data_IF_735732917707
#
_entry.id   IF_735732917707
#
_cell.length_a   1.000
_cell.length_b   1.000
_cell.length_c   1.000
_cell.angle_alpha   90.00
_cell.angle_beta   90.00
_cell.angle_gamma   90.00
#
_symmetry.space_group_name_H-M   'P 1'
#
loop_
_entity.id
_entity.type
_entity.pdbx_description
1 polymer ?
#
# COMPACT_ATOMS: atom_id res chain seq x y z
N UNK A 1 -8.20 -61.44 25.28
CA UNK A 1 -7.19 -61.53 24.34
C UNK A 1 -7.59 -60.50 23.22
N UNK A 2 -7.26 -59.10 22.89
CA UNK A 2 -7.62 -57.88 22.23
C UNK A 2 -6.60 -58.69 21.35
N UNK A 3 -7.19 -58.86 19.85
CA UNK A 3 -6.39 -58.81 19.05
C UNK A 3 -5.94 -57.07 18.29
N UNK A 4 -4.65 -56.93 18.51
CA UNK A 4 -4.01 -55.96 17.60
C UNK A 4 -4.15 -55.69 15.97
N UNK A 5 -5.19 -55.26 16.04
CA UNK A 5 -5.36 -54.39 14.16
C UNK A 5 -4.25 -53.87 13.51
N UNK A 6 -3.45 -54.57 12.95
CA UNK A 6 -2.28 -54.03 12.10
C UNK A 6 -2.56 -53.50 10.99
N UNK A 7 -2.43 -52.26 10.79
CA UNK A 7 -2.57 -51.65 9.17
C UNK A 7 -2.25 -52.11 8.22
N UNK A 8 -2.76 -52.65 7.39
CA UNK A 8 -2.69 -52.75 5.80
C UNK A 8 -1.71 -51.51 5.29
N UNK A 9 -1.02 -52.59 3.96
CA UNK A 9 0.00 -51.92 3.04
C UNK A 9 -1.10 -50.92 2.59
N UNK A 10 -2.17 -51.11 2.11
CA UNK A 10 -3.01 -50.68 0.94
C UNK A 10 -3.15 -49.26 1.85
N UNK A 11 -3.71 -49.21 2.87
CA UNK A 11 -4.28 -48.26 3.95
C UNK A 11 -3.05 -47.20 4.28
N UNK A 12 -1.84 -47.46 4.10
CA UNK A 12 -1.13 -46.59 4.70
C UNK A 12 -0.60 -45.72 3.10
N UNK A 13 -1.08 -46.58 2.04
CA UNK A 13 -0.18 -45.95 1.11
C UNK A 13 -1.85 -44.93 0.46
N UNK A 14 -2.98 -45.22 0.88
CA UNK A 14 -4.27 -44.76 0.59
C UNK A 14 -3.97 -43.15 1.58
N UNK A 15 -3.88 -43.37 2.80
CA UNK A 15 -3.51 -41.86 3.79
C UNK A 15 -2.63 -41.31 3.07
N UNK A 16 -0.92 -41.84 2.49
CA UNK A 16 -0.51 -40.97 2.09
C UNK A 16 -1.35 -40.54 0.85
N UNK A 17 -1.55 -41.18 0.08
CA UNK A 17 -2.00 -40.43 -0.89
C UNK A 17 -3.12 -39.16 -1.01
N UNK A 18 -3.66 -39.14 -0.20
CA UNK A 18 -5.11 -38.53 0.49
C UNK A 18 -4.02 -37.17 0.76
N UNK A 19 -3.35 -37.29 2.01
CA UNK A 19 -2.28 -36.80 2.60
C UNK A 19 -1.88 -35.42 1.47
N UNK A 20 -1.21 -36.15 0.09
CA UNK A 20 -0.34 -35.53 -0.45
C UNK A 20 -1.24 -34.03 -1.54
N UNK A 21 -2.90 -35.39 -1.71
CA UNK A 21 -3.92 -34.04 -2.43
C UNK A 21 -4.22 -33.19 -1.77
N UNK A 22 -4.09 -33.17 -0.65
CA UNK A 22 -4.98 -32.37 0.41
C UNK A 22 -3.57 -30.80 0.58
N UNK A 23 -2.22 -31.81 0.59
CA UNK A 23 -1.29 -30.94 0.81
C UNK A 23 -0.94 -29.93 -0.81
N UNK A 24 -1.55 -30.75 -1.77
CA UNK A 24 -1.66 -30.16 -3.52
C UNK A 24 -2.65 -28.87 -3.52
N UNK A 25 -3.62 -29.02 -2.79
CA UNK A 25 -5.07 -27.85 -2.62
C UNK A 25 -4.25 -27.10 -2.14
N UNK A 26 -4.02 -26.86 -0.42
CA UNK A 26 -3.61 -26.19 0.13
C UNK A 26 -2.75 -24.62 -0.24
N UNK A 27 -1.65 -25.13 -0.96
CA UNK A 27 -0.30 -24.65 -1.21
C UNK A 27 -1.01 -23.07 -2.30
N UNK A 28 -2.10 -23.22 -3.16
CA UNK A 28 -2.00 -21.67 -4.26
C UNK A 28 -3.22 -21.00 -3.12
N UNK A 29 -4.02 -21.12 -2.39
CA UNK A 29 -4.73 -20.71 -1.09
C UNK A 29 -4.15 -19.82 -0.58
N UNK A 30 -2.61 -20.11 -0.47
CA UNK A 30 -1.19 -19.58 0.75
C UNK A 30 -0.86 -18.59 0.18
N UNK A 31 -0.65 -18.54 -0.97
CA UNK A 31 -0.03 -17.41 -2.21
C UNK A 31 -1.12 -16.17 -2.23
N UNK A 32 -1.97 -16.57 -2.62
CA UNK A 32 -3.31 -15.18 -2.56
C UNK A 32 -3.58 -14.33 -1.18
N UNK A 33 -3.59 -15.05 -0.24
CA UNK A 33 -3.72 -14.64 1.09
C UNK A 33 -2.81 -13.87 1.85
N UNK A 34 -1.00 -14.17 1.17
CA UNK A 34 0.00 -13.29 1.40
C UNK A 34 0.23 -12.21 0.32
N UNK A 35 -0.40 -12.20 -0.61
CA UNK A 35 -0.58 -11.20 -1.80
C UNK A 35 -1.53 -10.07 -1.53
N UNK A 36 -2.88 -10.26 -0.98
CA UNK A 36 -3.45 -9.75 -0.65
C UNK A 36 -3.35 -9.05 0.65
N UNK A 37 -2.50 -9.77 1.56
CA UNK A 37 -2.07 -8.71 2.37
C UNK A 37 -0.75 -8.04 2.68
N UNK A 38 -0.22 -8.30 1.58
CA UNK A 38 0.77 -7.18 1.06
C UNK A 38 0.49 -5.78 0.55
N UNK A 39 -0.49 -6.25 -0.55
CA UNK A 39 -1.29 -5.42 -1.12
C UNK A 39 -2.18 -4.51 -0.07
N UNK A 40 -2.61 -5.12 0.45
CA UNK A 40 -3.57 -3.92 1.45
C UNK A 40 -2.57 -3.04 2.65
N UNK A 41 -1.29 -3.50 3.00
CA UNK A 41 0.25 -3.14 3.64
C UNK A 41 0.81 -1.76 2.93
N UNK A 42 0.19 -2.14 1.61
CA UNK A 42 0.94 -0.84 0.67
C UNK A 42 0.18 0.27 0.52
N UNK A 43 -1.25 -0.01 0.43
CA UNK A 43 -2.70 0.85 0.61
C UNK A 43 -2.91 2.06 1.83
N UNK A 44 -2.48 0.96 3.12
CA UNK A 44 -2.21 1.48 4.76
C UNK A 44 -1.38 1.95 4.51
N UNK A 45 0.02 1.51 4.29
CA UNK A 45 1.51 2.49 3.97
C UNK A 45 0.90 3.94 3.72
N UNK A 46 0.79 4.28 2.63
CA UNK A 46 0.36 5.48 1.39
C UNK A 46 -0.60 6.31 2.42
N UNK A 47 -1.33 5.33 2.86
CA UNK A 47 -3.08 6.05 3.09
C UNK A 47 -2.03 6.94 5.24
N UNK A 48 -1.42 6.22 5.55
CA UNK A 48 -0.20 6.25 6.30
C UNK A 48 0.64 7.43 6.29
N UNK A 49 1.07 8.07 5.25
CA UNK A 49 1.73 9.26 4.65
C UNK A 49 1.09 10.07 4.68
N UNK A 50 -0.09 9.81 3.75
CA UNK A 50 -1.43 10.99 3.24
C UNK A 50 -1.69 11.75 4.64
N UNK A 51 -2.12 10.84 5.83
CA UNK A 51 -2.67 11.92 7.13
C UNK A 51 -1.91 12.24 7.40
N UNK A 52 -0.39 11.66 7.84
CA UNK A 52 0.52 12.39 8.21
C UNK A 52 0.92 13.78 7.80
N UNK A 53 0.59 13.92 6.37
CA UNK A 53 0.90 14.88 5.01
C UNK A 53 0.30 16.22 6.25
N UNK A 54 -1.33 15.47 6.32
CA UNK A 54 -2.41 16.20 6.53
C UNK A 54 -2.29 16.88 7.97
N UNK A 55 -2.31 15.82 8.58
CA UNK A 55 -2.20 16.06 10.33
C UNK A 55 -1.07 17.59 10.95
N UNK A 56 0.09 17.48 9.57
CA UNK A 56 1.28 18.09 10.17
C UNK A 56 0.96 19.13 9.52
N UNK A 57 0.16 19.44 8.22
CA UNK A 57 0.06 20.18 7.50
C UNK A 57 -1.01 21.93 8.61
N UNK A 58 -1.93 20.58 9.22
CA UNK A 58 -2.75 21.58 9.98
C UNK A 58 -2.01 21.93 11.53
N UNK A 59 -1.08 21.14 11.88
CA UNK A 59 -0.82 21.16 13.02
C UNK A 59 -0.07 22.70 13.30
N UNK A 60 0.98 22.28 12.24
CA UNK A 60 2.21 23.13 12.00
C UNK A 60 1.62 24.90 11.00
N UNK A 61 0.60 24.77 10.69
CA UNK A 61 -0.37 25.80 9.91
C UNK A 61 0.58 26.43 8.59
N UNK A 62 1.04 25.27 8.32
CA UNK A 62 2.06 26.04 6.97
C UNK A 62 1.17 24.52 5.91
N UNK A 63 1.72 24.52 5.09
CA UNK A 63 1.22 24.33 3.34
C UNK A 63 2.53 22.36 3.51
N UNK A 64 2.13 21.76 2.90
CA UNK A 64 2.91 20.30 3.13
C UNK A 64 2.44 19.89 1.88
N UNK A 65 3.71 19.39 1.30
CA UNK A 65 3.94 18.28 -0.18
C UNK A 65 4.39 16.92 0.10
N UNK A 66 3.57 15.97 -0.30
CA UNK A 66 3.95 14.96 -0.97
C UNK A 66 4.67 14.92 -2.41
N UNK A 67 5.59 14.20 -2.60
CA UNK A 67 6.58 14.70 -3.36
C UNK A 67 7.18 13.30 -3.76
N UNK A 68 6.34 12.78 -5.39
CA UNK A 68 6.97 11.69 -5.69
C UNK A 68 8.76 11.67 -6.28
N UNK A 69 9.29 10.64 -5.82
CA UNK A 69 10.94 10.13 -6.03
C UNK A 69 10.31 9.11 -6.75
N UNK A 70 11.80 8.05 -7.66
CA UNK A 70 11.79 7.23 -8.46
C UNK A 70 11.77 5.99 -7.54
N UNK A 71 12.29 6.13 -5.86
CA UNK A 71 12.37 4.86 -4.98
C UNK A 71 11.26 5.16 -3.81
N UNK A 72 11.12 6.11 -3.94
CA UNK A 72 10.04 6.87 -2.87
C UNK A 72 9.48 7.53 -2.81
N UNK A 73 8.48 7.75 -1.89
CA UNK A 73 7.44 8.90 -1.88
C UNK A 73 7.50 9.48 -0.65
N UNK A 74 7.97 10.88 -0.52
CA UNK A 74 7.83 11.51 1.13
C UNK A 74 6.92 12.48 1.00
N UNK A 75 6.84 12.88 2.51
CA UNK A 75 6.02 14.12 2.83
C UNK A 75 6.97 15.48 3.72
N UNK A 76 7.02 16.33 3.28
CA UNK A 76 7.61 17.64 3.94
C UNK A 76 6.76 18.82 3.64
N UNK A 77 7.54 20.10 4.38
CA UNK A 77 7.05 21.14 4.65
C UNK A 77 6.95 21.77 2.92
N UNK A 78 6.19 22.40 2.51
CA UNK A 78 6.46 23.49 1.03
C UNK A 78 7.77 24.62 1.30
N UNK A 79 7.80 24.95 2.74
CA UNK A 79 9.03 25.76 2.97
C UNK A 79 9.51 25.01 4.06
N UNK A 80 10.92 25.15 4.44
CA UNK A 80 11.47 25.20 5.42
C UNK A 80 12.12 26.30 6.33
N UNK A 81 11.91 26.03 8.05
CA UNK A 81 12.31 27.47 8.33
C UNK A 81 13.62 27.54 8.54
N UNK A 82 14.12 28.90 8.60
CA UNK A 82 15.98 28.51 8.13
C UNK A 82 16.83 27.83 9.11
N UNK A 83 16.45 27.59 10.43
CA UNK A 83 16.94 26.74 11.23
C UNK A 83 16.38 24.92 11.30
N UNK A 84 15.43 25.13 10.42
CA UNK A 84 14.82 23.72 10.32
C UNK A 84 15.94 22.53 9.30
N UNK A 85 16.23 21.62 9.62
CA UNK A 85 16.90 20.56 8.90
C UNK A 85 16.37 19.99 7.54
N UNK A 86 16.62 19.67 6.90
CA UNK A 86 15.57 19.10 5.47
C UNK A 86 15.69 17.81 5.20
N UNK A 87 14.54 17.47 6.28
CA UNK A 87 14.31 16.11 6.10
C UNK A 87 12.68 15.76 5.71
N UNK A 88 12.84 14.41 5.24
CA UNK A 88 11.45 13.99 5.32
C UNK A 88 10.64 13.59 6.10
N UNK A 89 9.23 14.24 6.97
CA UNK A 89 8.53 14.27 7.98
C UNK A 89 7.70 12.83 8.19
N UNK A 90 7.72 11.87 6.77
CA UNK A 90 7.66 10.96 6.54
C UNK A 90 7.73 10.43 4.78
N UNK A 91 7.92 9.13 5.46
CA UNK A 91 8.44 8.22 3.60
C UNK A 91 7.58 6.91 4.05
N UNK A 92 7.50 6.90 2.41
CA UNK A 92 6.73 5.41 1.54
C UNK A 92 7.77 5.14 0.74
N UNK A 93 8.76 3.79 1.09
CA UNK A 93 9.56 3.61 0.15
C UNK A 93 8.58 2.38 -0.95
N UNK A 94 9.49 2.20 -2.00
CA UNK A 94 8.57 1.92 -3.11
C UNK A 94 9.62 0.32 -3.25
N UNK A 95 9.41 -1.04 -3.38
CA UNK A 95 10.35 -1.82 -3.50
C UNK A 95 10.39 -2.29 -4.79
N UNK A 96 11.24 -2.88 -5.32
CA UNK A 96 11.69 -3.57 -6.82
C UNK A 96 10.33 -3.90 -7.26
N UNK A 97 10.41 -3.42 -8.48
CA UNK A 97 9.29 -3.20 -9.29
C UNK A 97 7.92 -3.01 -9.34
N UNK A 98 7.65 -2.28 -7.88
CA UNK A 98 6.42 -1.03 -7.40
C UNK A 98 6.54 0.26 -8.13
N UNK A 99 5.10 0.67 -8.75
CA UNK A 99 5.25 1.51 -9.34
C UNK A 99 3.93 2.53 -8.95
N UNK A 100 4.18 3.48 -8.07
CA UNK A 100 3.25 4.52 -7.69
C UNK A 100 3.12 5.65 -8.59
N UNK A 101 1.66 6.07 -9.05
CA UNK A 101 1.46 7.04 -10.31
C UNK A 101 0.38 7.91 -9.75
N UNK A 102 0.57 9.45 -9.50
CA UNK A 102 -0.24 10.33 -9.22
C UNK A 102 -1.02 11.11 -10.45
N UNK A 103 -1.96 11.32 -10.46
CA UNK A 103 -2.87 11.68 -11.48
C UNK A 103 -3.35 13.55 -10.53
N UNK A 104 -3.09 14.46 -11.16
CA UNK A 104 -4.12 15.61 -10.00
C UNK A 104 -5.11 16.33 -11.09
N UNK A 105 -6.36 15.94 -11.22
CA UNK A 105 -7.11 16.28 -12.07
C UNK A 105 -7.67 17.63 -12.46
N UNK A 106 -6.97 18.41 -11.40
CA UNK A 106 -7.37 19.90 -11.33
C UNK A 106 -6.40 20.39 -11.42
N UNK A 107 -5.28 20.25 -11.73
CA UNK A 107 -3.66 20.90 -11.56
C UNK A 107 -3.62 21.09 -13.20
N UNK A 108 -3.62 22.53 -13.86
CA UNK A 108 -3.13 23.37 -14.79
C UNK A 108 -1.67 23.11 -15.43
N UNK A 109 -0.89 22.39 -14.71
CA UNK A 109 0.28 22.06 -15.87
C UNK A 109 0.93 21.00 -14.53
N UNK A 110 0.96 19.67 -15.33
CA UNK A 110 2.29 18.49 -14.84
C UNK A 110 3.75 19.30 -14.54
N UNK A 111 3.40 19.16 -13.08
CA UNK A 111 4.99 19.34 -12.51
C UNK A 111 5.97 18.00 -12.69
N UNK A 112 7.35 18.23 -12.86
CA UNK A 112 8.14 17.04 -12.09
C UNK A 112 9.02 17.59 -11.62
N UNK A 113 9.25 17.00 -10.39
CA UNK A 113 9.00 16.00 -9.93
C UNK A 113 7.54 16.24 -9.44
N UNK A 114 6.32 15.04 -9.42
CA UNK A 114 4.95 15.23 -8.81
C UNK A 114 4.51 15.63 -7.60
N UNK A 115 4.24 16.63 -7.50
CA UNK A 115 3.77 17.39 -6.16
C UNK A 115 2.81 17.29 -5.55
N UNK A 116 2.09 16.92 -4.68
CA UNK A 116 0.76 16.91 -4.20
C UNK A 116 0.17 17.96 -2.80
N UNK A 117 -0.55 18.77 -3.00
CA UNK A 117 -0.41 19.68 -1.96
C UNK A 117 -1.15 19.20 -0.59
N UNK A 118 -1.01 19.57 0.42
CA UNK A 118 -1.98 20.02 1.97
C UNK A 118 -1.94 20.70 2.32
N UNK A 119 -3.23 21.74 2.32
CA UNK A 119 -3.04 23.48 3.47
C UNK A 119 -3.11 23.33 4.37
N UNK A 120 -3.14 24.33 5.26
CA UNK A 120 -3.18 24.49 6.52
C UNK A 120 -5.01 24.16 7.25
N UNK A 121 -5.22 24.76 6.45
CA UNK A 121 -7.10 24.05 6.39
C UNK A 121 -7.60 23.10 7.05
N UNK A 122 -6.29 21.61 6.51
CA UNK A 122 -6.92 20.18 6.38
C UNK A 122 -7.30 19.99 4.77
N UNK A 123 -7.51 21.06 3.60
CA UNK A 123 -7.63 20.74 2.76
C UNK A 123 -6.23 20.14 1.85
N UNK A 124 -6.70 19.28 0.66
CA UNK A 124 -5.72 18.82 -0.02
C UNK A 124 -6.42 19.20 -1.86
N UNK A 125 -5.16 19.24 -2.85
CA UNK A 125 -6.02 19.23 -4.00
C UNK A 125 -6.55 17.70 -4.48
N UNK A 126 -7.57 17.68 -4.93
CA UNK A 126 -8.19 16.52 -5.58
C UNK A 126 -6.77 15.36 -6.46
N UNK A 127 -6.89 13.82 -5.80
CA UNK A 127 -5.69 13.52 -6.28
C UNK A 127 -6.42 12.03 -6.70
N UNK A 128 -5.72 11.46 -7.77
CA UNK A 128 -6.26 10.06 -7.96
C UNK A 128 -4.66 9.37 -7.88
N UNK A 129 -4.67 8.11 -7.31
CA UNK A 129 -3.21 7.46 -6.39
C UNK A 129 -3.40 6.09 -6.65
N UNK A 130 -2.46 5.42 -8.03
CA UNK A 130 -2.71 4.39 -9.03
C UNK A 130 -1.28 3.66 -8.41
N UNK A 131 -0.76 2.53 -7.53
CA UNK A 131 0.01 1.16 -7.07
C UNK A 131 -0.43 0.14 -8.63
N UNK A 132 0.84 0.22 -9.04
CA UNK A 132 1.06 -1.34 -9.35
C UNK A 132 2.63 -1.86 -8.41
N UNK A 133 2.18 -3.23 -8.30
CA UNK A 133 3.21 -4.44 -7.95
C UNK A 133 3.24 -5.97 -7.91
N UNK A 134 4.06 -6.51 -7.22
CA UNK A 134 3.94 -7.42 -7.55
C UNK A 134 2.85 -8.52 -7.07
N UNK A 135 2.68 -8.31 -5.66
CA UNK A 135 1.25 -8.52 -4.81
C UNK A 135 -0.29 -8.01 -5.59
N UNK A 136 0.07 -7.51 -6.69
CA UNK A 136 -1.54 -6.64 -7.31
C UNK A 136 -1.24 -5.52 -7.61
N UNK A 137 -2.48 -4.76 -7.86
CA UNK A 137 -2.55 -3.45 -8.02
C UNK A 137 -3.90 -2.56 -7.37
N UNK A 138 -3.17 -1.39 -6.86
CA UNK A 138 -4.62 -0.70 -6.27
C UNK A 138 -4.59 0.84 -6.83
N UNK A 139 -6.16 1.33 -6.86
CA UNK A 139 -6.30 2.52 -6.70
C UNK A 139 -6.98 3.38 -6.16
N UNK A 140 -6.87 4.58 -5.70
CA UNK A 140 -7.73 5.30 -4.90
C UNK A 140 -8.27 7.00 -5.69
N UNK A 141 -8.92 7.21 -5.04
CA UNK A 141 -9.70 8.96 -4.94
C UNK A 141 -9.24 9.58 -3.76
N UNK A 142 -8.71 10.55 -4.00
CA UNK A 142 -8.77 11.10 -2.28
C UNK A 142 -9.02 12.48 -2.61
N UNK A 143 -10.11 13.17 -1.56
CA UNK A 143 -11.02 13.80 -1.68
C UNK A 143 -10.73 14.74 -0.56
N UNK A 144 -10.80 16.04 -1.53
CA UNK A 144 -10.14 17.40 -1.13
C UNK A 144 -10.19 17.81 0.29
N UNK A 145 -11.66 17.84 0.94
CA UNK A 145 -11.79 18.02 1.97
C UNK A 145 -11.36 17.49 3.12
N UNK A 146 -11.15 15.81 3.03
CA UNK A 146 -10.62 15.18 4.46
C UNK A 146 -9.21 14.22 4.01
N UNK A 147 -8.89 14.28 3.13
CA UNK A 147 -7.69 13.65 2.18
C UNK A 147 -7.66 11.98 2.88
N UNK A 148 -9.52 11.80 2.10
CA UNK A 148 -9.57 10.01 3.00
C UNK A 148 -9.57 9.50 1.55
N UNK A 149 -8.96 7.89 1.36
CA UNK A 149 -9.25 7.16 -0.02
C UNK A 149 -10.29 6.75 -0.21
N UNK A 150 -10.80 6.58 -1.05
CA UNK A 150 -12.09 6.14 -1.74
C UNK A 150 -11.17 5.16 -2.56
N UNK A 151 -11.51 3.89 -2.56
CA UNK A 151 -10.61 2.67 -3.40
C UNK A 151 -11.71 2.79 -4.34
N UNK A 152 -11.43 2.73 -5.58
CA UNK A 152 -11.42 2.50 -6.93
C UNK A 152 -11.76 1.01 -7.69
N UNK A 153 -10.06 0.92 -7.06
CA UNK A 153 -9.94 -0.78 -7.67
C UNK A 153 -8.50 -1.29 -6.71
N UNK A 154 -8.80 -2.61 -6.79
CA UNK A 154 -8.22 -3.64 -5.70
C UNK A 154 -8.26 -4.69 -6.11
N UNK A 155 -7.27 -4.64 -6.36
CA UNK A 155 -6.89 -6.28 -7.24
C UNK A 155 -5.30 -7.12 -7.10
N UNK A 156 -5.43 -7.98 -6.04
CA UNK A 156 -4.30 -8.87 -5.45
C UNK A 156 -4.02 -10.02 -6.80
N UNK A 157 -2.96 -10.57 -7.08
CA UNK A 157 -2.33 -11.52 -7.97
C UNK A 157 -1.66 -12.53 -7.44
#
# INVERSE_FOLDING_TARGET
MQRLRGFTLVEIVLAVFILLLLLGLAVPSLTGVLADKQLKRSLDGFNNLVRRAQERSVAERRPYLIVWSKKKVVARPEVFAEDEEIKATAEFALDRGEVLKLSLPAALTNKHPAEWIFWPSGTCEPAIVQFDGRSGSWAANYAPLTARAQVTNYAPR
#
